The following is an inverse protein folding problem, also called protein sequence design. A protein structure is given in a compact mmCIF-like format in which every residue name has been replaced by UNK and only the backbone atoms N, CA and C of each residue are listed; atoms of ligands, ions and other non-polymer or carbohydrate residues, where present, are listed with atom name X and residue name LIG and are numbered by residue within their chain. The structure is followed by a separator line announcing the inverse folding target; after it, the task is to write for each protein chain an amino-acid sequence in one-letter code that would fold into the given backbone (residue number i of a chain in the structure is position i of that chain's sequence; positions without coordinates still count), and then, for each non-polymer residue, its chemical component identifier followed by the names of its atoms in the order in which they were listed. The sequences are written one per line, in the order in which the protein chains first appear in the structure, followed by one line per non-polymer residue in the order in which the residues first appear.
data_IF_646509068313
#
_entry.id   IF_646509068313
#
_cell.length_a   1.000
_cell.length_b   1.000
_cell.length_c   1.000
_cell.angle_alpha   90.00
_cell.angle_beta   90.00
_cell.angle_gamma   90.00
#
_symmetry.space_group_name_H-M   'P 1'
#
loop_
_entity.id
_entity.type
_entity.pdbx_description
1 polymer ?
#
# COMPACT_ATOMS: atom_id res chain seq x y z
N UNK A 1 27.90 -7.39 -7.59
CA UNK A 1 26.95 -7.69 -8.89
C UNK A 1 27.12 -6.65 -9.58
N UNK A 2 26.74 -7.00 -10.88
CA UNK A 2 26.56 -5.82 -11.96
C UNK A 2 25.61 -5.22 -11.63
N UNK A 3 25.39 -4.57 -12.08
CA UNK A 3 23.56 -3.54 -12.53
C UNK A 3 23.06 -4.05 -12.64
N UNK A 4 22.99 -4.50 -14.07
CA UNK A 4 22.24 -5.88 -14.90
C UNK A 4 21.84 -6.74 -14.17
N UNK A 5 22.59 -7.52 -13.16
CA UNK A 5 22.35 -8.91 -12.53
C UNK A 5 21.26 -8.18 -11.53
N UNK A 6 21.40 -7.18 -10.86
CA UNK A 6 20.72 -6.30 -10.36
C UNK A 6 19.45 -6.32 -10.59
N UNK A 7 19.39 -5.81 -11.58
CA UNK A 7 17.77 -5.39 -12.46
C UNK A 7 17.37 -6.89 -12.85
N UNK A 8 18.05 -8.14 -13.20
CA UNK A 8 17.68 -9.48 -13.28
C UNK A 8 16.80 -9.65 -12.11
N UNK A 9 18.11 -9.55 -10.36
CA UNK A 9 17.34 -9.81 -9.46
C UNK A 9 15.75 -9.08 -9.04
N UNK A 10 16.08 -8.10 -8.74
CA UNK A 10 15.02 -6.89 -8.88
C UNK A 10 13.71 -7.80 -9.54
N UNK A 11 13.57 -8.09 -11.02
CA UNK A 11 12.38 -8.71 -11.57
C UNK A 11 12.01 -10.04 -10.79
N UNK A 12 13.09 -11.06 -10.24
CA UNK A 12 12.73 -11.97 -10.07
C UNK A 12 11.82 -11.57 -8.09
N UNK A 13 12.27 -10.97 -7.48
CA UNK A 13 11.59 -10.86 -6.11
C UNK A 13 10.57 -9.98 -5.88
N UNK A 14 10.39 -8.80 -6.99
CA UNK A 14 9.09 -8.08 -7.65
C UNK A 14 8.32 -9.24 -8.12
N UNK A 15 8.48 -9.89 -8.73
CA UNK A 15 7.29 -11.40 -9.53
C UNK A 15 7.01 -12.05 -8.29
N UNK A 16 8.43 -12.95 -7.45
CA UNK A 16 7.44 -13.48 -6.45
C UNK A 16 7.12 -12.83 -4.98
N UNK A 17 7.66 -11.77 -4.99
CA UNK A 17 6.90 -10.93 -3.82
C UNK A 17 5.38 -10.70 -4.47
N UNK A 18 4.86 -10.53 -5.23
CA UNK A 18 3.28 -9.55 -5.94
C UNK A 18 2.65 -10.93 -6.38
N UNK A 19 3.39 -12.05 -6.74
CA UNK A 19 2.69 -13.64 -6.52
C UNK A 19 1.84 -13.71 -5.40
N UNK A 20 3.18 -14.05 -4.20
CA UNK A 20 2.52 -14.25 -3.08
C UNK A 20 2.28 -12.85 -2.21
N UNK A 21 1.70 -11.90 -2.17
CA UNK A 21 1.13 -11.22 -2.05
C UNK A 21 -0.67 -11.13 -2.52
N UNK A 22 -0.43 -11.81 -3.98
CA UNK A 22 -1.58 -12.35 -4.35
C UNK A 22 -2.48 -13.32 -3.58
N UNK A 23 -1.85 -14.18 -3.45
CA UNK A 23 -2.10 -15.58 -2.85
C UNK A 23 -2.68 -15.40 -1.34
N UNK A 24 -1.90 -14.73 -0.32
CA UNK A 24 -1.93 -13.96 0.47
C UNK A 24 -3.41 -13.49 1.02
N UNK A 25 -3.47 -12.37 -0.43
CA UNK A 25 -4.70 -11.77 -0.01
C UNK A 25 -5.73 -12.39 -1.61
N UNK A 26 -6.15 -13.45 -1.99
CA UNK A 26 -6.58 -14.19 -2.68
C UNK A 26 -8.06 -13.93 -3.28
N UNK A 27 -8.50 -13.40 -1.66
CA UNK A 27 -9.98 -12.83 -2.30
C UNK A 27 -10.34 -11.20 -3.21
N UNK A 28 -9.15 -10.10 -2.90
CA UNK A 28 -8.89 -9.84 -3.34
C UNK A 28 -8.37 -9.64 -5.22
N UNK A 29 -7.65 -10.51 -5.05
CA UNK A 29 -7.24 -11.04 -6.71
C UNK A 29 -8.34 -11.82 -7.76
N UNK A 30 -9.02 -12.83 -7.04
CA UNK A 30 -9.37 -13.92 -7.19
C UNK A 30 -11.09 -13.95 -6.36
N UNK A 31 -11.86 -13.39 -7.11
CA UNK A 31 -12.83 -13.08 -5.93
C UNK A 31 -13.98 -14.23 -6.31
N UNK A 32 -13.62 -15.17 -4.87
CA UNK A 32 -14.34 -16.68 -5.43
C UNK A 32 -15.51 -16.27 -4.12
N UNK A 33 -15.29 -16.02 -3.05
CA UNK A 33 -16.19 -15.50 -2.10
C UNK A 33 -16.33 -14.56 -1.10
N UNK A 34 -15.42 -13.43 -2.09
CA UNK A 34 -15.37 -12.08 -1.63
C UNK A 34 -16.55 -11.70 -1.18
N UNK A 35 -16.73 -11.07 0.22
CA UNK A 35 -17.55 -10.75 0.68
C UNK A 35 -17.78 -8.93 0.81
N UNK A 36 -16.62 -8.46 0.59
CA UNK A 36 -15.90 -7.15 0.48
C UNK A 36 -16.61 -6.40 -0.45
N UNK A 37 -17.69 -5.43 -0.45
CA UNK A 37 -17.50 -4.38 -1.84
C UNK A 37 -16.88 -3.97 -2.34
N UNK A 38 -16.54 -3.93 -4.01
CA UNK A 38 -15.55 -3.29 -4.83
C UNK A 38 -16.56 -1.44 -4.51
N UNK A 39 -14.93 -0.91 -5.16
CA UNK A 39 -15.39 0.90 -5.08
C UNK A 39 -14.08 1.24 -6.52
N UNK A 40 -14.99 0.96 -7.50
CA UNK A 40 -14.54 1.65 -8.74
C UNK A 40 -14.65 2.90 -8.69
N UNK A 41 -13.14 2.88 -9.91
CA UNK A 41 -12.70 4.64 -9.96
C UNK A 41 -14.00 5.50 -10.83
N UNK A 42 -14.23 5.11 -11.85
CA UNK A 42 -15.04 5.83 -13.06
C UNK A 42 -16.64 5.30 -13.03
N UNK A 43 -16.64 4.28 -13.06
CA UNK A 43 -18.25 3.41 -13.24
C UNK A 43 -18.33 2.40 -12.19
N UNK A 44 -19.26 1.94 -12.05
CA UNK A 44 -20.36 0.36 -11.71
C UNK A 44 -20.70 -0.41 -12.99
N UNK A 45 -19.47 -1.23 -12.94
CA UNK A 45 -20.10 -2.47 -14.31
C UNK A 45 -20.94 -3.21 -13.75
N UNK A 46 -21.82 -4.36 -14.54
CA UNK A 46 -22.40 -4.86 -14.32
C UNK A 46 -22.01 -6.30 -13.50
N UNK A 47 -22.19 -6.76 -12.38
CA UNK A 47 -21.76 -7.53 -11.83
C UNK A 47 -20.92 -8.64 -12.40
N UNK A 48 -22.13 -9.30 -13.27
CA UNK A 48 -21.67 -10.74 -13.49
C UNK A 48 -20.60 -10.59 -14.51
N UNK A 49 -20.07 -9.30 -15.44
CA UNK A 49 -19.16 -9.01 -16.34
C UNK A 49 -18.17 -8.64 -15.51
N UNK A 50 -18.15 -8.15 -14.49
CA UNK A 50 -16.99 -7.70 -13.79
C UNK A 50 -16.17 -9.30 -13.38
N UNK A 51 -17.04 -9.92 -12.48
CA UNK A 51 -16.04 -11.42 -11.91
C UNK A 51 -15.40 -11.97 -13.07
N UNK A 52 -16.36 -12.11 -14.20
CA UNK A 52 -15.49 -13.13 -15.17
C UNK A 52 -13.96 -12.33 -16.23
N UNK A 53 -14.18 -10.99 -16.05
CA UNK A 53 -13.31 -10.19 -16.12
C UNK A 53 -11.81 -10.17 -15.41
N UNK A 54 -12.13 -9.81 -14.05
CA UNK A 54 -11.11 -10.44 -13.17
C UNK A 54 -10.70 -11.41 -13.15
N UNK A 55 -11.54 -12.33 -13.31
CA UNK A 55 -10.55 -14.38 -13.14
C UNK A 55 -10.06 -13.82 -14.38
N UNK A 56 -10.40 -13.49 -15.69
CA UNK A 56 -9.60 -13.97 -16.86
C UNK A 56 -8.11 -12.66 -17.00
N UNK A 57 -8.41 -11.47 -16.15
CA UNK A 57 -7.47 -10.52 -15.85
C UNK A 57 -6.13 -11.29 -14.60
N UNK A 58 -6.85 -12.05 -13.56
CA UNK A 58 -6.12 -12.57 -12.57
C UNK A 58 -5.42 -13.81 -13.46
N UNK A 59 -5.71 -14.60 -13.84
CA UNK A 59 -4.80 -15.67 -15.17
C UNK A 59 -3.90 -14.52 -15.75
N UNK A 60 -4.11 -13.25 -16.65
CA UNK A 60 -3.46 -12.88 -17.21
C UNK A 60 -2.15 -12.32 -16.15
N UNK A 61 -2.36 -11.63 -15.27
CA UNK A 61 -1.51 -11.19 -14.04
C UNK A 61 -0.45 -12.47 -13.78
N UNK A 62 -1.31 -13.66 -12.80
CA UNK A 62 -0.38 -14.12 -12.26
C UNK A 62 0.81 -15.14 -13.34
N UNK A 63 -0.23 -15.23 -14.70
CA UNK A 63 1.11 -16.10 -15.54
C UNK A 63 2.34 -14.61 -16.01
N UNK A 64 1.74 -12.92 -16.47
CA UNK A 64 2.76 -12.25 -16.67
C UNK A 64 4.07 -12.05 -15.64
N UNK A 65 3.39 -12.47 -13.89
CA UNK A 65 4.34 -12.44 -12.91
C UNK A 65 5.54 -13.48 -12.59
N UNK A 66 4.66 -14.78 -13.24
CA UNK A 66 5.38 -16.57 -13.57
C UNK A 66 6.34 -16.16 -14.96
N UNK A 67 5.92 -15.70 -15.30
CA UNK A 67 6.88 -15.17 -16.94
C UNK A 67 7.93 -14.14 -16.62
N UNK A 68 7.63 -13.25 -15.62
CA UNK A 68 8.73 -12.62 -15.20
C UNK A 68 10.18 -12.70 -14.70
N UNK A 69 9.70 -13.65 -13.74
CA UNK A 69 10.73 -14.46 -13.04
C UNK A 69 12.12 -15.40 -14.06
N UNK A 70 11.18 -16.46 -14.57
CA UNK A 70 11.46 -17.31 -16.04
C UNK A 70 12.27 -16.62 -17.28
N UNK A 71 11.31 -15.73 -17.32
CA UNK A 71 12.19 -14.94 -18.75
C UNK A 71 12.55 -13.49 -18.51
N UNK A 72 13.59 -13.15 -17.61
CA UNK A 72 14.29 -12.33 -16.95
C UNK A 72 15.02 -11.27 -18.44
N UNK A 73 14.77 -11.89 -19.44
CA UNK A 73 14.87 -10.91 -20.72
C UNK A 73 13.97 -9.99 -21.06
N UNK A 74 12.53 -10.40 -20.89
CA UNK A 74 11.71 -9.87 -21.37
C UNK A 74 11.20 -8.76 -20.98
N UNK A 75 10.66 -7.46 -21.59
CA UNK A 75 10.23 -6.47 -21.14
C UNK A 75 8.39 -6.39 -21.42
N UNK A 76 8.22 -7.51 -22.01
CA UNK A 76 6.73 -8.15 -22.43
C UNK A 76 6.18 -8.23 -20.75
N UNK A 77 6.61 -8.98 -20.22
CA UNK A 77 5.91 -9.82 -19.19
C UNK A 77 5.70 -8.75 -17.73
N UNK A 78 6.78 -7.65 -17.48
CA UNK A 78 6.87 -6.56 -16.71
C UNK A 78 6.08 -5.87 -17.03
N UNK A 79 5.60 -5.57 -18.20
CA UNK A 79 4.71 -4.28 -18.67
C UNK A 79 3.38 -4.89 -18.88
N UNK A 80 3.33 -6.32 -19.38
CA UNK A 80 1.69 -6.77 -19.25
C UNK A 80 1.08 -7.09 -17.99
N UNK A 81 1.89 -7.37 -16.46
CA UNK A 81 1.66 -7.26 -15.03
C UNK A 81 1.13 -5.89 -15.03
N UNK A 82 1.98 -4.66 -15.18
CA UNK A 82 1.51 -3.99 -14.82
C UNK A 82 0.47 -3.08 -15.40
N UNK A 83 0.42 -3.70 -16.65
CA UNK A 83 -1.08 -2.87 -17.25
C UNK A 83 -2.09 -3.99 -16.54
N UNK A 84 -2.09 -5.11 -16.19
CA UNK A 84 -2.96 -5.50 -15.64
C UNK A 84 -3.07 -4.89 -14.08
N UNK A 85 -2.15 -4.73 -13.60
CA UNK A 85 -2.43 -4.24 -12.05
C UNK A 85 -3.39 -2.50 -12.18
N UNK A 86 -2.90 -2.20 -13.24
CA UNK A 86 -3.44 -0.42 -13.75
C UNK A 86 -5.00 -0.94 -14.00
N UNK A 87 -5.40 -2.07 -14.91
CA UNK A 87 -6.97 -2.25 -14.91
C UNK A 87 -7.77 -2.86 -13.88
N UNK A 88 -6.80 -3.47 -13.11
CA UNK A 88 -7.49 -4.08 -11.43
C UNK A 88 -8.18 -3.03 -10.43
N UNK A 89 -7.07 -1.54 -10.86
CA UNK A 89 -7.61 -0.47 -9.73
C UNK A 89 -8.31 0.31 -10.63
N UNK A 90 -8.78 0.18 -11.25
CA UNK A 90 -9.72 1.72 -12.44
C UNK A 90 -11.21 0.30 -11.85
N UNK A 91 -10.94 -1.08 -11.65
CA UNK A 91 -12.31 -1.70 -11.31
C UNK A 91 -12.42 -1.57 -9.73
N UNK A 92 -11.45 -1.21 -9.27
CA UNK A 92 -11.83 -1.58 -7.71
C UNK A 92 -10.54 -0.84 -7.14
N UNK A 93 -10.40 0.20 -6.39
CA UNK A 93 -9.40 1.26 -5.79
C UNK A 93 -8.95 0.52 -4.35
N UNK A 94 -9.67 -0.11 -4.09
CA UNK A 94 -9.22 -1.14 -2.84
C UNK A 94 -7.92 -1.96 -3.08
N UNK A 95 -7.41 -2.45 -4.58
CA UNK A 95 -6.10 -3.23 -5.16
C UNK A 95 -5.11 -1.93 -5.19
N UNK A 96 -5.47 -0.92 -4.98
CA UNK A 96 -4.19 0.31 -4.74
C UNK A 96 -3.65 -0.05 -3.55
N UNK A 97 -3.31 -0.92 -3.12
CA UNK A 97 -2.19 -1.39 -1.84
C UNK A 97 -1.02 -0.36 -1.97
N UNK A 98 -0.18 0.45 -0.52
CA UNK A 98 1.38 1.04 -0.60
C UNK A 98 2.13 -0.16 -1.63
N UNK A 99 1.87 -1.43 -0.96
CA UNK A 99 2.96 -2.19 -1.70
C UNK A 99 2.97 -2.61 -3.24
N UNK A 100 1.20 -2.62 -3.35
CA UNK A 100 0.97 -2.57 -5.29
C UNK A 100 1.48 -1.75 -5.71
N UNK A 101 1.25 -0.59 -5.49
CA UNK A 101 2.03 0.83 -5.73
C UNK A 101 3.28 0.44 -5.93
N UNK A 102 4.07 0.74 -5.05
CA UNK A 102 5.58 0.23 -4.91
C UNK A 102 5.80 -0.88 -5.83
N UNK A 103 5.27 -2.44 -6.03
CA UNK A 103 5.47 -2.83 -6.98
C UNK A 103 5.67 -2.82 -8.67
N UNK A 104 4.18 -2.15 -8.75
CA UNK A 104 3.98 -1.07 -10.37
C UNK A 104 5.14 -0.27 -10.30
N UNK A 105 5.70 0.62 -9.55
CA UNK A 105 6.46 1.60 -10.19
C UNK A 105 7.69 0.31 -10.32
N UNK A 106 8.51 -0.25 -9.56
CA UNK A 106 9.56 -1.71 -9.65
C UNK A 106 8.73 -2.30 -11.27
N UNK A 107 7.92 -2.46 -11.33
CA UNK A 107 8.12 -3.36 -12.61
C UNK A 107 7.94 -2.15 -14.00
N UNK A 108 7.06 -1.09 -13.85
CA UNK A 108 7.44 -0.25 -15.02
C UNK A 108 8.97 0.42 -15.09
N UNK A 109 10.16 0.25 -14.04
CA UNK A 109 11.46 0.61 -14.07
C UNK A 109 12.20 -1.28 -14.68
N UNK A 110 11.53 -2.30 -14.39
CA UNK A 110 11.99 -3.54 -15.17
C UNK A 110 11.22 -3.80 -16.62
N UNK A 111 10.65 -2.57 -16.87
CA UNK A 111 9.58 -2.76 -18.49
C UNK A 111 10.43 -2.16 -19.37
N UNK A 112 10.18 -0.75 -18.65
CA UNK A 112 10.63 0.32 -19.83
C UNK A 112 12.23 0.63 -19.33
N UNK A 113 13.13 0.50 -18.37
CA UNK A 113 14.04 0.46 -18.37
C UNK A 113 14.85 -0.13 -19.00
N UNK A 114 14.71 -1.27 -19.25
CA UNK A 114 15.14 -3.25 -19.59
C UNK A 114 16.75 -2.71 -20.53
N UNK A 115 17.68 -2.81 -19.67
CA UNK A 115 19.67 -2.31 -20.59
C UNK A 115 19.86 -4.36 -21.00
N UNK A 116 20.33 -4.03 -22.38
CA UNK A 116 20.70 -4.82 -22.65
C UNK A 116 22.02 -5.18 -22.49
N UNK A 117 22.10 -6.68 -22.48
CA UNK A 117 23.84 -7.13 -22.11
C UNK A 117 24.90 -6.64 -22.56
N UNK A 118 25.01 -5.64 -24.17
CA UNK A 118 25.36 -5.24 -24.90
C UNK A 118 25.55 -3.91 -24.56
N UNK A 119 23.98 -3.31 -24.00
CA UNK A 119 24.04 -2.26 -23.92
C UNK A 119 25.32 -1.23 -22.96
N UNK A 120 25.18 -0.17 -22.59
CA UNK A 120 26.60 0.68 -22.10
C UNK A 120 25.80 0.92 -20.84
N UNK A 121 27.24 0.75 -20.10
CA UNK A 121 27.12 0.64 -18.53
C UNK A 121 26.17 1.79 -18.03
N UNK A 122 25.92 2.87 -18.33
CA UNK A 122 25.55 3.69 -17.92
C UNK A 122 23.86 3.68 -18.28
N UNK A 123 23.63 3.15 -19.20
CA UNK A 123 21.68 2.18 -19.42
C UNK A 123 21.29 1.67 -17.77
N UNK A 124 22.14 0.70 -17.74
CA UNK A 124 21.91 -0.62 -16.52
C UNK A 124 22.25 0.13 -15.16
N UNK A 125 22.73 1.46 -15.22
CA UNK A 125 23.43 2.41 -13.94
C UNK A 125 22.12 3.13 -13.60
N UNK A 126 21.28 4.00 -14.80
CA UNK A 126 20.37 4.55 -15.17
C UNK A 126 19.14 3.79 -14.46
N UNK A 127 18.90 2.68 -14.99
CA UNK A 127 17.86 1.81 -14.26
C UNK A 127 18.24 1.50 -12.82
N UNK A 128 18.78 1.31 -12.39
CA UNK A 128 19.04 0.40 -11.22
C UNK A 128 18.97 1.48 -10.48
N UNK A 129 19.65 3.06 -10.51
CA UNK A 129 18.93 4.21 -10.36
C UNK A 129 17.79 4.57 -9.45
N UNK A 130 17.02 4.12 -10.46
CA UNK A 130 15.29 4.78 -10.62
C UNK A 130 15.12 3.47 -9.88
N UNK A 131 15.38 2.44 -9.92
CA UNK A 131 14.57 1.43 -8.92
C UNK A 131 15.40 1.84 -7.17
N UNK A 132 16.27 2.01 -7.35
CA UNK A 132 16.51 2.27 -5.72
C UNK A 132 16.31 3.71 -5.32
N UNK A 133 15.68 4.56 -6.01
CA UNK A 133 14.99 5.95 -5.52
C UNK A 133 13.85 5.41 -5.50
N UNK A 134 13.03 5.08 -6.11
CA UNK A 134 11.44 3.95 -5.68
C UNK A 134 11.53 3.43 -4.15
N UNK A 135 12.65 2.35 -4.08
CA UNK A 135 12.60 1.84 -2.42
C UNK A 135 13.16 2.90 -1.68
N UNK A 136 14.15 3.71 -1.88
CA UNK A 136 14.67 4.64 -0.87
C UNK A 136 13.44 6.12 -0.45
N UNK A 137 12.75 6.44 -1.23
CA UNK A 137 11.92 7.07 -1.53
C UNK A 137 10.21 6.19 -0.54
N UNK A 138 10.19 5.00 -0.58
CA UNK A 138 9.33 4.60 0.89
C UNK A 138 9.81 4.79 1.93
N UNK A 139 10.82 4.53 2.44
CA UNK A 139 10.95 4.84 3.36
C UNK A 139 11.01 5.97 4.11
N UNK A 140 11.70 7.06 3.71
CA UNK A 140 11.20 8.48 3.50
C UNK A 140 9.79 9.04 3.92
N UNK A 141 9.18 8.64 3.10
CA UNK A 141 8.06 8.91 2.90
C UNK A 141 6.89 8.41 4.25
N UNK A 142 7.63 7.16 4.48
CA UNK A 142 6.64 6.80 5.59
C UNK A 142 7.42 7.11 6.78
N UNK A 143 8.50 7.22 6.91
CA UNK A 143 8.63 8.61 8.25
C UNK A 143 8.58 9.84 8.44
N UNK A 144 8.39 10.17 7.03
CA UNK A 144 7.53 11.46 7.12
C UNK A 144 6.05 11.60 7.76
N UNK A 145 5.56 10.45 6.92
CA UNK A 145 3.76 10.77 7.48
C UNK A 145 3.77 10.09 8.90
N UNK A 146 4.76 9.82 9.41
CA UNK A 146 4.98 9.76 11.06
C UNK A 146 5.05 10.56 11.96
N UNK A 147 5.65 11.91 11.21
CA UNK A 147 5.64 12.77 12.19
C UNK A 147 4.48 13.88 12.57
N UNK A 148 3.45 13.53 13.25
CA UNK A 148 2.00 13.62 13.77
C UNK A 148 1.76 12.70 14.84
N UNK A 149 0.86 14.08 15.52
CA UNK A 149 0.34 13.65 17.28
C UNK A 149 -0.18 11.73 17.22
N UNK A 150 -1.18 11.65 16.18
CA UNK A 150 -1.63 10.59 16.58
C UNK A 150 -1.15 9.06 16.00
N UNK A 151 0.48 9.25 15.23
CA UNK A 151 1.07 8.16 15.46
C UNK A 151 1.91 8.05 16.70
N UNK A 152 1.92 9.45 17.67
CA UNK A 152 2.86 9.31 19.06
C UNK A 152 1.81 8.45 19.97
N UNK A 153 0.79 9.16 19.77
CA UNK A 153 -0.70 8.93 21.10
C UNK A 153 -1.33 7.90 21.03
N UNK A 154 -1.08 7.80 19.94
CA UNK A 154 -2.24 6.39 19.52
C UNK A 154 -2.06 5.23 18.71
N UNK A 155 -0.97 4.90 17.90
CA UNK A 155 -0.58 3.94 17.18
C UNK A 155 0.76 3.29 18.33
N UNK A 156 1.67 4.24 18.45
CA UNK A 156 2.65 3.80 18.91
C UNK A 156 2.33 2.42 20.46
N UNK A 157 1.49 3.24 21.04
CA UNK A 157 1.03 2.74 22.43
C UNK A 157 0.53 1.25 21.96
N UNK A 158 -0.26 1.27 20.86
CA UNK A 158 -1.01 0.05 20.66
C UNK A 158 -0.41 -0.99 19.83
N UNK A 159 1.03 -0.55 19.05
CA UNK A 159 2.19 -1.37 18.81
C UNK A 159 2.90 -1.86 19.90
N UNK A 160 3.15 -1.33 21.22
CA UNK A 160 3.98 -1.60 21.89
C UNK A 160 3.04 -2.77 22.93
N UNK A 161 1.29 -2.67 22.94
CA UNK A 161 0.26 -3.21 23.77
C UNK A 161 0.90 -4.84 24.07
N UNK A 162 1.10 -5.16 25.20
CA UNK A 162 1.52 -7.08 25.24
C UNK A 162 2.84 -6.97 25.00
N UNK A 163 3.61 -6.02 24.59
CA UNK A 163 5.12 -6.46 23.93
C UNK A 163 6.27 -5.91 25.27
N UNK A 164 5.27 -4.86 25.72
CA UNK A 164 6.38 -3.85 26.55
C UNK A 164 5.39 -3.02 27.86
N UNK A 165 5.80 -2.85 28.91
CA UNK A 165 5.37 -1.68 29.78
C UNK A 165 5.82 -0.27 29.39
N UNK A 166 4.93 0.26 28.70
CA UNK A 166 4.81 1.62 28.08
C UNK A 166 4.76 3.03 29.12
N UNK A 167 4.21 2.49 30.28
CA UNK A 167 3.96 3.50 31.34
C UNK A 167 4.61 5.00 31.53
N UNK A 168 5.59 4.89 31.41
CA UNK A 168 6.59 6.05 31.67
C UNK A 168 7.37 6.42 30.58
N UNK A 169 7.55 5.81 29.00
CA UNK A 169 8.06 6.08 28.08
C UNK A 169 7.66 7.45 27.88
N UNK A 170 8.65 8.30 26.86
CA UNK A 170 8.72 9.13 26.47
C UNK A 170 8.29 8.70 25.21
N UNK A 171 7.15 8.47 24.88
CA UNK A 171 6.67 8.28 23.82
C UNK A 171 6.41 8.80 22.41
N UNK A 172 6.38 10.42 22.84
CA UNK A 172 6.38 11.80 21.99
C UNK A 172 8.06 11.58 21.77
N UNK A 173 9.31 11.53 22.27
CA UNK A 173 10.19 11.45 21.61
C UNK A 173 10.58 10.19 20.73
N UNK A 174 10.37 8.99 21.44
CA UNK A 174 10.75 8.02 20.78
C UNK A 174 9.39 7.60 19.10
N UNK A 175 8.87 8.35 19.07
CA UNK A 175 7.94 8.62 18.03
C UNK A 175 8.81 9.34 16.62
N UNK A 176 9.02 10.55 17.18
CA UNK A 176 10.00 10.97 16.67
C UNK A 176 11.21 10.48 15.99
N UNK A 177 12.13 9.91 17.11
CA UNK A 177 13.50 8.72 16.26
C UNK A 177 13.06 7.61 15.61
N UNK A 178 11.67 7.41 15.54
CA UNK A 178 11.42 6.27 14.60
C UNK A 178 11.03 6.57 13.43
N UNK A 179 10.14 7.93 13.38
CA UNK A 179 10.16 8.66 12.48
C UNK A 179 11.52 9.39 11.50
N UNK A 180 12.06 10.10 12.31
CA UNK A 180 13.50 10.59 11.68
C UNK A 180 14.32 9.47 11.61
N UNK A 181 14.39 7.75 11.76
CA UNK A 181 15.26 6.86 11.41
C UNK A 181 15.19 6.25 10.36
N UNK A 182 13.57 5.88 10.02
CA UNK A 182 13.19 5.92 8.78
C UNK A 182 13.06 6.90 7.39
N UNK A 183 13.05 7.88 7.69
CA UNK A 183 13.83 9.00 6.85
C UNK A 183 14.96 9.10 6.45
N UNK A 184 15.66 9.10 7.48
CA UNK A 184 17.13 8.89 7.42
C UNK A 184 18.07 7.22 6.92
N UNK A 185 17.29 6.30 7.14
CA UNK A 185 17.63 5.48 5.84
C UNK A 185 17.26 5.35 4.76
N UNK A 186 15.59 6.22 4.05
CA UNK A 186 15.63 6.72 2.83
C UNK A 186 16.87 7.44 2.44
N UNK A 187 17.28 8.55 2.96
CA UNK A 187 18.41 9.52 2.32
C UNK A 187 19.67 8.53 2.31
N UNK A 188 19.98 8.05 3.49
CA UNK A 188 21.00 7.21 3.84
C UNK A 188 21.63 6.30 2.62
N UNK A 189 20.71 5.51 2.23
CA UNK A 189 20.30 4.64 1.01
C UNK A 189 20.44 5.36 -0.12
N UNK A 190 20.37 6.68 -0.37
CA UNK A 190 20.90 7.47 -1.46
C UNK A 190 22.20 7.90 -1.65
N UNK A 191 22.69 7.69 -0.73
CA UNK A 191 24.06 8.55 -0.10
C UNK A 191 25.02 7.28 -0.10
N UNK A 192 25.77 7.26 -1.14
CA UNK A 192 27.03 6.54 -1.21
C UNK A 192 27.83 5.77 -0.19
N UNK A 193 28.01 7.06 0.61
CA UNK A 193 28.84 6.88 1.62
C UNK A 193 28.05 6.25 3.01
N UNK A 194 27.15 6.46 3.37
CA UNK A 194 26.29 5.60 3.88
C UNK A 194 25.40 5.00 3.68
N UNK A 195 25.25 4.41 2.72
CA UNK A 195 24.61 3.34 2.12
C UNK A 195 24.80 2.25 2.83
N UNK A 196 25.69 1.95 3.29
CA UNK A 196 26.48 0.62 4.33
C UNK A 196 24.94 0.57 5.55
N UNK A 197 25.31 1.38 6.29
CA UNK A 197 24.82 1.79 7.19
C UNK A 197 23.56 1.73 7.14
N UNK A 198 22.68 2.25 6.03
CA UNK A 198 21.35 2.47 5.84
C UNK A 198 20.82 0.92 5.30
N UNK A 199 21.54 0.11 4.89
CA UNK A 199 21.39 -1.13 4.72
C UNK A 199 21.23 -2.00 5.87
N UNK A 200 22.38 -1.86 6.79
CA UNK A 200 22.26 -2.70 8.03
C UNK A 200 20.96 -1.82 8.73
N UNK A 201 20.44 -0.58 8.89
CA UNK A 201 19.41 -0.17 9.62
C UNK A 201 18.23 -0.43 8.97
N UNK A 202 17.85 -0.56 8.10
CA UNK A 202 16.71 -0.98 7.16
C UNK A 202 16.22 -2.54 7.26
N UNK A 203 17.42 -3.42 7.76
CA UNK A 203 17.00 -5.04 7.42
C UNK A 203 16.88 -4.85 9.04
N UNK A 204 17.81 -4.27 9.67
CA UNK A 204 17.12 -4.58 11.73
C UNK A 204 16.21 -4.07 11.63
N UNK A 205 15.59 -2.88 11.60
CA UNK A 205 14.09 -2.23 11.16
C UNK A 205 13.19 -2.98 10.79
N UNK A 206 13.18 -4.10 9.43
CA UNK A 206 12.24 -4.69 9.23
C UNK A 206 12.30 -6.01 9.52
N UNK A 207 13.67 -6.63 10.73
CA UNK A 207 13.48 -7.84 11.10
C UNK A 207 12.48 -7.60 12.57
N UNK A 208 12.77 -6.14 13.18
CA UNK A 208 11.77 -5.87 13.81
C UNK A 208 10.14 -5.75 14.13
N UNK A 209 10.29 -5.30 12.83
CA UNK A 209 9.08 -4.92 12.41
C UNK A 209 8.11 -6.77 12.32
N UNK A 210 9.04 -7.44 11.30
CA UNK A 210 8.28 -8.93 11.09
C UNK A 210 8.37 -9.68 12.28
N UNK A 211 9.21 -9.45 13.43
CA UNK A 211 9.03 -10.19 15.09
C UNK A 211 7.75 -9.57 15.19
N UNK A 212 7.06 -8.21 15.47
CA UNK A 212 6.30 -7.55 16.11
C UNK A 212 4.65 -7.86 15.38
N UNK A 213 4.78 -8.05 14.21
CA UNK A 213 3.44 -8.53 13.54
C UNK A 213 3.53 -10.08 13.28
N UNK A 214 4.68 -10.72 13.24
CA UNK A 214 4.35 -12.15 13.38
C UNK A 214 3.94 -12.65 14.87
N UNK A 215 4.26 -12.24 16.27
CA UNK A 215 3.77 -11.95 17.51
C UNK A 215 2.37 -11.70 17.98
N UNK A 216 2.11 -10.87 16.49
CA UNK A 216 0.44 -10.15 16.51
C UNK A 216 -0.46 -10.99 15.85
N UNK A 217 0.31 -11.51 14.74
CA UNK A 217 -1.13 -12.33 13.56
C UNK A 217 -1.66 -11.60 13.02
N UNK A 218 -0.54 -10.31 12.95
CA UNK A 218 -1.32 -8.93 12.00
C UNK A 218 -0.90 -9.13 10.59
N UNK A 219 -1.89 -8.54 9.81
CA UNK A 219 -1.87 -8.61 8.26
C UNK A 219 -0.97 -9.13 7.63
N UNK A 220 -0.79 -10.10 7.22
CA UNK A 220 0.41 -11.55 6.77
C UNK A 220 0.53 -11.01 5.20
N UNK A 221 -0.16 -9.79 4.57
CA UNK A 221 0.56 -9.41 3.32
C UNK A 221 1.92 -8.23 3.75
N UNK A 222 1.59 -7.99 4.65
CA UNK A 222 2.89 -6.95 5.15
C UNK A 222 4.23 -7.15 5.71
N UNK A 223 3.86 -9.06 5.76
CA UNK A 223 4.96 -9.80 6.53
C UNK A 223 5.69 -10.22 5.21
N UNK A 224 5.43 -10.54 3.89
CA UNK A 224 5.75 -10.66 2.99
C UNK A 224 6.58 -9.63 1.94
N UNK A 225 5.50 -8.60 2.43
CA UNK A 225 6.19 -7.17 2.04
C UNK A 225 7.34 -6.71 2.18
N UNK A 226 7.68 -7.03 4.42
CA UNK A 226 9.18 -6.32 4.77
C UNK A 226 9.93 -7.60 4.39
N UNK A 227 9.84 -8.65 4.03
CA UNK A 227 10.52 -10.01 3.34
C UNK A 227 11.12 -9.65 2.48
N UNK A 228 10.19 -9.05 1.51
CA UNK A 228 10.78 -8.57 0.09
C UNK A 228 11.47 -7.14 0.24
N UNK A 229 11.34 -6.31 0.84
CA UNK A 229 11.87 -5.30 1.30
C UNK A 229 13.44 -5.08 1.70
N UNK A 230 13.28 -6.39 2.72
CA UNK A 230 14.92 -6.71 3.28
C UNK A 230 15.41 -7.27 1.53
N UNK A 231 15.17 -8.00 0.62
CA UNK A 231 15.69 -8.58 -0.19
C UNK A 231 16.33 -7.29 -1.13
N UNK A 232 15.01 -6.40 -1.26
CA UNK A 232 15.51 -5.27 -2.11
C UNK A 232 16.19 -4.63 -2.05
N UNK A 233 16.65 -4.10 -0.22
CA UNK A 233 17.22 -2.83 0.37
C UNK A 233 18.97 -4.03 0.02
N UNK A 234 18.85 -5.53 0.47
CA UNK A 234 20.11 -6.21 0.75
C UNK A 234 20.96 -6.36 -1.48
N UNK A 235 19.91 -6.50 -1.97
CA UNK A 235 20.18 -7.13 -3.58
C UNK A 235 20.59 -5.45 -4.40
N UNK A 236 19.45 -4.54 -3.98
CA UNK A 236 19.69 -3.69 -4.82
C UNK A 236 21.06 -2.60 -4.30
N UNK A 237 21.27 -2.13 -2.82
CA UNK A 237 22.03 -1.27 -2.43
C UNK A 237 23.70 -1.90 -1.80
N UNK A 238 23.32 -3.06 -1.50
CA UNK A 238 24.54 -3.85 -0.93
C UNK A 238 25.86 -3.33 -1.77
N UNK A 239 26.80 -2.65 -1.78
CA UNK A 239 27.77 -2.66 -2.48
C UNK A 239 27.41 -2.19 -4.19
N UNK A 240 26.17 -1.61 -4.15
CA UNK A 240 26.11 -0.69 -5.07
C UNK A 240 27.19 0.64 -5.50
N UNK A 241 27.32 1.03 -6.49
CA UNK A 241 28.53 1.70 -6.91
C UNK A 241 27.32 3.29 -7.44
N UNK A 242 26.02 3.01 -8.09
CA UNK A 242 25.21 4.36 -8.35
C UNK A 242 25.07 5.30 -7.88
N UNK A 243 25.49 6.20 -8.28
CA UNK A 243 24.50 7.55 -7.90
C UNK A 243 23.28 7.84 -8.15
N UNK A 244 22.82 8.07 -7.23
CA UNK A 244 20.88 8.81 -7.84
C UNK A 244 21.23 9.96 -9.07
N UNK A 245 22.75 10.49 -8.79
CA UNK A 245 22.54 11.81 -9.74
C UNK A 245 22.87 11.37 -11.02
N UNK A 246 23.29 9.73 -11.08
CA UNK A 246 23.59 8.98 -12.71
C UNK A 246 21.99 8.65 -13.31
N UNK A 247 20.67 8.62 -12.40
CA UNK A 247 19.67 7.84 -12.41
C UNK A 247 18.81 8.90 -13.33
N UNK A 248 19.39 10.13 -13.38
CA UNK A 248 18.33 11.32 -13.85
C UNK A 248 19.34 12.48 -14.58
N UNK A 249 20.22 12.67 -14.87
CA UNK A 249 20.90 13.07 -15.13
C UNK A 249 22.18 12.19 -16.54
N UNK A 250 22.48 13.07 -17.71
CA UNK A 250 23.48 12.63 -18.58
C UNK A 250 23.00 12.12 -19.93
N UNK A 251 23.38 11.93 -21.17
CA UNK A 251 22.35 11.47 -22.16
C UNK A 251 21.98 10.07 -21.81
N UNK A 252 20.54 10.31 -22.46
CA UNK A 252 19.65 9.61 -22.06
C UNK A 252 19.18 9.24 -23.47
N UNK A 253 17.99 8.15 -23.84
CA UNK A 253 16.91 7.72 -24.93
C UNK A 253 15.76 8.69 -24.21
N UNK A 254 15.02 9.03 -25.22
CA UNK A 254 13.59 9.61 -25.03
C UNK A 254 12.50 8.62 -23.81
N UNK A 255 12.69 7.48 -24.11
CA UNK A 255 12.43 6.41 -23.53
C UNK A 255 12.69 6.14 -21.59
N UNK A 256 13.83 5.94 -22.01
CA UNK A 256 14.67 6.55 -20.53
C UNK A 256 14.27 8.13 -19.68
N UNK A 257 14.35 9.40 -20.25
CA UNK A 257 14.10 10.35 -19.87
C UNK A 257 12.44 10.32 -19.24
N UNK A 258 11.70 9.86 -19.97
CA UNK A 258 9.96 9.59 -19.72
C UNK A 258 10.22 8.39 -18.48
N UNK A 259 10.25 7.51 -18.52
CA UNK A 259 10.52 6.80 -17.36
C UNK A 259 11.18 7.55 -15.71
N UNK A 260 12.24 8.22 -16.20
CA UNK A 260 12.94 9.08 -14.79
C UNK A 260 12.01 9.46 -14.56
N UNK A 261 11.27 11.01 -15.55
CA UNK A 261 10.17 11.75 -15.82
C UNK A 261 8.91 10.94 -14.40
N UNK A 262 8.42 9.70 -14.92
CA UNK A 262 7.42 9.09 -14.00
C UNK A 262 7.54 8.77 -12.82
N UNK A 263 9.41 8.23 -12.91
CA UNK A 263 9.33 7.97 -11.35
C UNK A 263 9.82 9.33 -10.27
N UNK A 264 9.99 10.58 -10.93
CA UNK A 264 10.23 11.77 -10.27
C UNK A 264 9.03 12.16 -9.92
N UNK A 265 7.87 12.20 -11.01
CA UNK A 265 6.62 12.56 -10.58
C UNK A 265 6.08 11.41 -9.19
N UNK A 266 6.00 10.05 -9.29
CA UNK A 266 5.61 9.41 -8.72
C UNK A 266 6.06 9.52 -7.16
N UNK A 267 7.71 9.81 -6.73
CA UNK A 267 8.10 10.45 -5.56
C UNK A 267 7.72 11.62 -5.07
N UNK A 268 7.81 12.43 -6.14
CA UNK A 268 7.10 13.96 -5.38
C UNK A 268 5.87 13.53 -5.12
N UNK A 269 4.99 13.28 -5.95
CA UNK A 269 3.07 13.31 -5.81
C UNK A 269 2.85 13.32 -4.08
N UNK A 270 3.87 12.28 -3.48
CA UNK A 270 3.36 12.44 -1.62
C UNK A 270 3.48 13.89 -1.16
N UNK A 271 4.28 14.38 -1.61
CA UNK A 271 3.83 16.24 -1.70
C UNK A 271 2.83 16.61 -1.66
N UNK A 272 1.89 16.54 -2.59
CA UNK A 272 0.26 16.64 -2.56
C UNK A 272 -0.65 16.44 -1.87
N UNK A 273 -0.12 15.39 -0.50
CA UNK A 273 -1.00 14.56 0.19
C UNK A 273 -0.94 15.54 1.39
N UNK A 274 0.19 16.72 1.46
CA UNK A 274 0.09 17.70 2.55
C UNK A 274 -1.19 18.69 2.09
N UNK A 275 -1.18 18.95 1.23
CA UNK A 275 -2.62 20.24 0.37
C UNK A 275 -4.11 19.04 0.10
N UNK A 276 -3.98 17.90 0.65
CA UNK A 276 -5.64 17.02 0.12
C UNK A 276 -5.54 16.95 -1.62
N UNK A 277 -4.59 17.26 -1.94
CA UNK A 277 -4.65 17.17 -4.08
C UNK A 277 -4.07 15.43 -4.20
N UNK A 278 -3.27 14.82 -3.20
CA UNK A 278 -3.19 13.35 -3.30
C UNK A 278 -3.33 12.64 -2.01
N UNK A 279 -3.75 11.23 -2.45
CA UNK A 279 -4.11 10.24 -1.59
C UNK A 279 -2.67 9.90 -0.28
N UNK A 280 -3.63 9.72 1.32
CA UNK A 280 -2.67 10.22 1.76
C UNK A 280 -1.95 8.47 2.26
N UNK A 281 -3.05 7.60 1.67
CA UNK A 281 -2.98 6.14 1.79
C UNK A 281 -1.66 5.60 0.95
N UNK A 282 -1.61 6.27 -0.46
CA UNK A 282 -0.47 6.10 -1.60
C UNK A 282 0.90 6.89 -1.49
N UNK A 283 0.62 7.89 -0.10
CA UNK A 283 1.76 8.40 0.35
C UNK A 283 2.61 7.72 1.33
N UNK A 284 2.92 7.26 1.96
CA UNK A 284 3.46 6.45 3.08
C UNK A 284 2.97 6.39 4.49
N UNK A 285 1.55 6.91 4.39
CA UNK A 285 0.83 7.22 5.59
C UNK A 285 0.27 5.52 5.85
N UNK A 286 0.25 4.39 5.60
CA UNK A 286 0.11 3.17 5.90
C UNK A 286 0.85 2.70 7.63
N UNK A 287 -0.09 2.63 8.24
CA UNK A 287 0.51 2.18 9.69
C UNK A 287 0.92 3.98 10.46
N UNK A 288 0.48 5.17 9.90
CA UNK A 288 1.26 6.39 10.65
C UNK A 288 0.31 6.93 11.40
N UNK A 289 -1.24 6.72 11.46
CA UNK A 289 -2.21 7.44 11.94
C UNK A 289 -2.63 8.58 11.34
N UNK A 290 -2.11 8.82 9.85
CA UNK A 290 -2.45 10.00 9.84
C UNK A 290 -3.71 9.67 8.48
N UNK A 291 -4.57 9.13 8.23
CA UNK A 291 -5.48 8.30 7.87
C UNK A 291 -7.14 9.03 8.28
N UNK A 292 -8.33 8.61 6.70
CA UNK A 292 -9.67 8.58 7.91
C UNK A 292 -9.95 7.18 8.25
N UNK A 293 -10.68 7.28 8.82
CA UNK A 293 -11.34 5.62 10.04
C UNK A 293 -12.85 6.00 9.45
N UNK A 294 -13.26 5.28 8.92
CA UNK A 294 -14.59 4.97 8.69
C UNK A 294 -15.41 3.56 9.18
N UNK A 295 -16.30 3.79 9.92
CA UNK A 295 -17.27 2.85 10.53
C UNK A 295 -18.97 2.90 10.15
N UNK A 296 -19.35 1.78 9.97
CA UNK A 296 -20.66 1.97 9.28
C UNK A 296 -21.87 2.19 10.59
N UNK A 297 -22.90 2.18 11.33
CA UNK A 297 -23.68 2.12 12.69
C UNK A 297 -24.98 1.27 11.42
N UNK A 298 -25.16 0.27 12.21
CA UNK A 298 -26.29 -0.59 11.71
C UNK A 298 -27.08 -0.70 12.97
N UNK A 299 -28.44 -1.20 12.14
CA UNK A 299 -29.50 -1.77 13.37
C UNK A 299 -29.16 -3.09 13.67
N UNK A 300 -30.22 -3.89 14.32
CA UNK A 300 -30.24 -4.93 14.68
C UNK A 300 -30.44 -6.27 13.52
N UNK A 301 -31.55 -5.43 12.50
CA UNK A 301 -32.29 -5.58 11.21
C UNK A 301 -31.00 -5.96 10.59
N UNK A 302 -30.37 -5.03 10.21
CA UNK A 302 -29.62 -5.19 8.87
C UNK A 302 -28.10 -5.51 9.26
N UNK A 303 -27.54 -6.28 10.76
CA UNK A 303 -26.84 -6.81 11.08
C UNK A 303 -26.79 -8.54 10.85
N UNK A 304 -28.58 -8.46 10.93
CA UNK A 304 -28.96 -10.36 10.66
C UNK A 304 -28.62 -10.53 8.69
N UNK A 305 -28.74 -9.53 8.04
CA UNK A 305 -28.50 -9.86 6.50
C UNK A 305 -26.73 -9.57 6.27
N UNK A 306 -26.13 -8.96 7.00
CA UNK A 306 -24.95 -8.49 6.60
C UNK A 306 -23.99 -10.60 6.37
N UNK A 307 -23.08 -10.10 5.47
CA UNK A 307 -22.27 -11.55 5.24
C UNK A 307 -21.62 -11.79 6.37
N UNK A 308 -21.54 -12.79 6.57
CA UNK A 308 -20.18 -13.64 7.66
C UNK A 308 -19.16 -13.01 7.77
N UNK A 309 -18.31 -12.79 7.25
CA UNK A 309 -16.80 -12.01 7.62
C UNK A 309 -17.73 -10.27 8.05
N UNK A 310 -18.00 -9.80 7.97
CA UNK A 310 -18.75 -8.32 7.98
C UNK A 310 -19.22 -8.46 9.36
N UNK A 311 -20.26 -9.86 9.46
CA UNK A 311 -20.83 -9.96 10.76
C UNK A 311 -19.49 -10.24 12.57
N UNK A 312 -18.59 -11.05 11.76
CA UNK A 312 -17.73 -11.38 12.71
C UNK A 312 -16.64 -10.16 13.11
N UNK A 313 -16.97 -9.02 12.75
CA UNK A 313 -16.30 -7.69 13.08
C UNK A 313 -16.90 -6.94 13.90
N UNK A 314 -18.23 -6.85 14.33
CA UNK A 314 -19.28 -5.33 14.06
C UNK A 314 -18.85 -6.04 15.50
N UNK A 315 -18.32 -4.67 16.40
CA UNK A 315 -18.84 -4.51 17.76
C UNK A 315 -19.90 -3.39 18.20
N UNK A 316 -20.15 -3.64 19.47
CA UNK A 316 -20.74 -3.02 20.23
C UNK A 316 -20.28 -1.94 21.28
N UNK A 317 -21.20 -0.78 21.15
CA UNK A 317 -20.26 0.63 21.58
C UNK A 317 -21.04 0.83 22.90
N UNK A 318 -20.03 0.53 24.13
CA UNK A 318 -20.25 0.71 25.39
C UNK A 318 -21.50 1.10 26.15
N UNK A 319 -21.47 2.62 26.11
CA UNK A 319 -21.97 3.56 26.63
C UNK A 319 -23.26 3.50 25.65
N UNK A 320 -23.65 3.56 24.46
CA UNK A 320 -24.90 3.82 23.20
C UNK A 320 -25.59 2.84 22.79
N UNK A 321 -24.70 1.38 23.07
CA UNK A 321 -25.12 -0.30 22.48
C UNK A 321 -25.44 0.27 21.19
N UNK A 322 -24.89 0.92 20.71
CA UNK A 322 -25.41 0.97 18.96
C UNK A 322 -24.17 -0.05 18.31
N UNK A 323 -24.51 -0.61 17.25
CA UNK A 323 -23.78 -1.09 16.29
C UNK A 323 -22.66 -0.88 15.19
N UNK A 324 -21.43 -1.19 15.18
CA UNK A 324 -20.99 -0.50 14.55
C UNK A 324 -20.20 -1.48 14.07
N UNK A 325 -20.00 -1.19 12.11
CA UNK A 325 -19.19 -2.17 11.36
C UNK A 325 -17.99 -1.50 11.00
N UNK A 326 -16.76 -1.68 11.55
CA UNK A 326 -15.35 -1.33 11.22
C UNK A 326 -14.77 -1.66 9.80
N UNK A 327 -15.13 -0.95 8.81
CA UNK A 327 -14.35 -1.13 7.45
C UNK A 327 -13.16 -1.77 7.13
N UNK A 328 -12.15 -0.92 8.19
CA UNK A 328 -10.81 -2.04 8.47
C UNK A 328 -10.96 -3.10 8.59
N UNK A 329 -11.21 -3.54 9.53
CA UNK A 329 -11.06 -5.03 10.38
C UNK A 329 -12.42 -5.87 9.03
N UNK A 330 -13.24 -5.57 8.17
CA UNK A 330 -13.77 -6.03 7.80
C UNK A 330 -13.22 -6.61 6.46
N UNK A 331 -12.03 -5.38 5.59
CA UNK A 331 -11.60 -5.47 4.54
C UNK A 331 -10.12 -6.70 4.88
N UNK A 332 -10.27 -6.75 6.10
CA UNK A 332 -8.89 -7.45 6.76
C UNK A 332 -9.40 -8.91 7.02
N UNK A 333 -10.20 -8.95 7.60
CA UNK A 333 -11.62 -9.88 7.74
C UNK A 333 -11.53 -10.99 6.30
N UNK A 334 -11.97 -9.93 5.20
CA UNK A 334 -12.34 -10.61 3.97
C UNK A 334 -11.14 -10.70 2.91
N UNK A 335 -10.52 -9.74 2.50
CA UNK A 335 -9.53 -9.28 1.67
C UNK A 335 -7.87 -9.49 2.10
N UNK A 336 -7.89 -10.09 3.45
CA UNK A 336 -6.42 -9.79 4.22
C UNK A 336 -5.78 -8.37 3.71
N UNK A 337 -6.59 -7.49 3.52
CA UNK A 337 -5.65 -6.40 3.77
C UNK A 337 -6.24 -4.95 3.91
N UNK A 338 -5.96 -3.91 4.31
CA UNK A 338 -6.88 -2.98 4.76
C UNK A 338 -7.53 -2.29 4.21
N UNK A 339 -8.80 -1.52 4.30
CA UNK A 339 -9.55 -1.15 3.18
C UNK A 339 -9.03 0.57 2.66
N UNK A 340 -9.34 0.87 1.68
CA UNK A 340 -8.46 1.88 1.29
C UNK A 340 -9.51 3.42 1.90
N UNK A 341 -8.32 4.19 2.95
CA UNK A 341 -9.02 4.73 3.85
C UNK A 341 -9.40 6.19 3.14
N UNK A 342 -9.95 6.74 2.20
CA UNK A 342 -10.62 7.73 1.55
C UNK A 342 -12.05 7.87 1.66
N UNK A 343 -12.75 8.91 2.19
CA UNK A 343 -14.28 8.94 1.76
C UNK A 343 -15.29 8.62 0.73
N UNK A 344 -14.29 9.00 -0.24
CA UNK A 344 -15.00 8.50 -1.54
C UNK A 344 -15.39 6.84 -1.59
N UNK A 345 -14.15 5.64 -1.03
CA UNK A 345 -14.05 4.99 -0.86
C UNK A 345 -14.87 4.22 0.02
N UNK A 346 -15.06 4.92 1.05
CA UNK A 346 -15.64 4.41 1.96
C UNK A 346 -17.89 4.69 1.78
N UNK A 347 -17.77 5.70 1.29
CA UNK A 347 -19.21 6.02 0.28
C UNK A 347 -19.62 5.22 -0.51
N UNK A 348 -19.13 4.23 -1.38
CA UNK A 348 -19.03 3.44 -2.21
C UNK A 348 -19.30 1.91 -1.22
N UNK A 349 -18.20 1.76 -0.65
CA UNK A 349 -18.92 0.45 0.43
C UNK A 349 -20.28 1.15 1.29
N UNK A 350 -20.24 2.27 1.97
CA UNK A 350 -21.37 2.24 2.64
C UNK A 350 -22.84 2.40 1.53
N UNK A 351 -22.60 2.34 0.47
CA UNK A 351 -23.85 2.69 -0.56
C UNK A 351 -24.33 1.21 -0.54
N UNK A 352 -22.93 -0.17 -0.84
CA UNK A 352 -23.16 -1.27 -0.66
C UNK A 352 -23.90 -1.93 0.22
N UNK A 353 -23.79 -1.42 1.27
CA UNK A 353 -24.50 -1.83 2.76
C UNK A 353 -25.86 -1.44 2.56
N UNK A 354 -26.61 0.18 2.53
CA UNK A 354 -27.44 0.61 2.42
C UNK A 354 -28.23 -0.15 1.53
N UNK A 355 -28.05 -0.61 0.40
CA UNK A 355 -28.59 -1.86 -0.64
C UNK A 355 -29.05 -2.87 0.05
N UNK A 356 -28.39 -3.41 1.39
CA UNK A 356 -28.91 -4.52 1.44
C UNK A 356 -29.91 -4.53 3.13
N UNK A 357 -29.88 -3.13 3.25
CA UNK A 357 -30.90 -2.41 4.61
C UNK A 357 -31.99 -2.12 4.16
N UNK A 358 -33.01 -2.51 5.06
CA UNK A 358 -34.51 -2.21 4.90
C UNK A 358 -34.70 -0.76 5.61
N UNK A 359 -33.97 -0.29 6.33
CA UNK A 359 -34.07 0.55 7.15
C UNK A 359 -33.07 2.08 6.95
N UNK A 360 -32.96 2.42 6.12
CA UNK A 360 -32.08 3.35 5.24
C UNK A 360 -32.08 4.46 6.32
N UNK A 361 -32.67 4.26 7.20
CA UNK A 361 -32.53 5.84 8.22
C UNK A 361 -31.91 5.47 9.83
N UNK A 362 -32.08 4.34 9.95
CA UNK A 362 -30.70 3.61 10.86
C UNK A 362 -29.64 3.40 10.53
N UNK A 363 -29.26 3.37 9.39
CA UNK A 363 -27.90 2.83 8.07
C UNK A 363 -26.89 4.14 8.67
N UNK A 364 -25.65 4.51 9.03
CA UNK A 364 -25.56 6.04 8.54
C UNK A 364 -23.70 5.34 8.96
N UNK A 365 -23.21 6.02 7.72
CA UNK A 365 -21.53 6.24 7.35
C UNK A 365 -20.69 7.34 8.49
N UNK A 366 -19.89 6.85 9.11
CA UNK A 366 -19.49 7.75 10.37
C UNK A 366 -18.08 7.41 9.91
N UNK A 367 -17.36 8.80 9.50
CA UNK A 367 -16.09 8.68 9.26
C UNK A 367 -15.10 9.78 10.20
N UNK A 368 -14.30 9.20 10.67
CA UNK A 368 -13.20 10.17 11.46
C UNK A 368 -12.12 10.85 10.37
N UNK A 369 -12.41 12.18 10.16
CA UNK A 369 -11.71 12.75 9.60
C UNK A 369 -10.06 12.32 9.72
N UNK A 370 -8.94 12.85 9.30
CA UNK A 370 -7.61 13.44 8.91
C UNK A 370 -7.52 13.74 10.38
N UNK A 371 -7.08 13.93 11.38
CA UNK A 371 -6.24 14.26 12.05
C UNK A 371 -5.25 15.38 12.16
N UNK A 372 -5.43 16.60 13.11
CA UNK A 372 -4.51 17.54 13.39
C UNK A 372 -3.18 17.00 13.71
N UNK A 373 -2.06 17.50 12.89
CA UNK A 373 -1.03 17.17 12.48
C UNK A 373 -0.15 17.16 14.12
N UNK A 374 -0.63 18.69 14.73
CA UNK A 374 0.35 18.58 16.02
C UNK A 374 -0.54 18.19 17.55
N UNK A 375 -1.94 18.44 17.05
CA UNK A 375 -2.90 18.32 18.44
C UNK A 375 -3.81 16.82 18.11
N UNK A 376 -4.11 16.43 17.21
CA UNK A 376 -4.73 15.24 17.26
C UNK A 376 -6.06 15.34 16.81
N UNK A 377 -6.53 17.01 16.78
CA UNK A 377 -8.08 16.92 16.76
C UNK A 377 -8.51 16.24 15.30
N UNK A 378 -9.53 16.07 15.53
CA UNK A 378 -10.25 15.12 14.36
C UNK A 378 -11.99 15.55 14.17
N UNK A 379 -12.66 15.75 13.37
CA UNK A 379 -13.99 16.38 13.30
C UNK A 379 -14.84 14.48 12.35
N UNK A 380 -15.92 14.60 12.67
CA UNK A 380 -16.54 13.14 12.56
C UNK A 380 -17.83 13.78 11.37
N UNK A 381 -17.76 13.26 9.70
CA UNK A 381 -18.14 13.58 8.86
C UNK A 381 -19.59 11.99 9.21
N UNK A 382 -20.97 12.77 9.03
CA UNK A 382 -21.54 11.66 9.14
C UNK A 382 -22.51 11.67 7.92
N UNK A 383 -23.26 10.93 7.35
CA UNK A 383 -23.92 10.65 6.02
C UNK A 383 -24.92 9.28 6.07
N UNK A 384 -25.82 9.37 6.18
CA UNK A 384 -26.90 8.18 5.66
C UNK A 384 -27.24 7.75 4.69
N UNK A 385 -28.15 6.56 4.46
CA UNK A 385 -28.19 6.22 3.14
C UNK A 385 -28.63 7.08 2.07
N UNK A 386 -28.19 7.23 1.04
CA UNK A 386 -29.01 8.07 -0.12
C UNK A 386 -30.32 7.47 -0.01
N UNK A 387 -31.43 8.25 -0.69
CA UNK A 387 -32.64 8.41 -1.34
C UNK A 387 -32.81 7.09 -2.42
N UNK A 388 -33.71 6.52 -2.36
CA UNK A 388 -33.64 5.73 -3.59
C UNK A 388 -33.66 6.39 -4.88
N UNK A 389 -32.87 6.02 -5.81
CA UNK A 389 -32.81 6.99 -6.77
C UNK A 389 -34.16 6.34 -7.46
N UNK A 390 -34.78 7.66 -7.74
CA UNK A 390 -35.90 7.61 -8.93
C UNK A 390 -35.50 6.77 -10.21
N UNK A 391 -36.34 5.62 -10.83
CA UNK A 391 -35.91 5.07 -11.90
C UNK A 391 -35.62 6.03 -13.21
#
# INVERSE_FOLDING_TARGET
MKAFDRIRFLRVVVGLALLAGLFCSHELWFPVTREFPRAPLFFEPPAGFVVAFERALAVVLTGALAATIFFGRSRVFPALALGALLLFAVFDQTRLQPWVCQYALLLAVAAFGNPRRNDDDAAANRTLGLAQTVVAMLYFWSGAQKLNYSFAHELLPKLFENLFSTGNWPLGALALAIALTEMLIGVGLLVRRTRKLAVCAAIAMHLTILAALVAKDYNRVVWLWNAALIALVAGLFRQSGVSIAEAFRGPAKRSEKLLAGIVAAAVLLPVLSFFGLWDMYLSGALYSGNTEIAVIRIDDASFGKLPPKARSVVFRVQTTGERMLPLFEWALADLNVPAYPESRVSEQIARAVCRMTEDKASTELIVREKPGVFDGSWRLKRSGCPAPETP
#
